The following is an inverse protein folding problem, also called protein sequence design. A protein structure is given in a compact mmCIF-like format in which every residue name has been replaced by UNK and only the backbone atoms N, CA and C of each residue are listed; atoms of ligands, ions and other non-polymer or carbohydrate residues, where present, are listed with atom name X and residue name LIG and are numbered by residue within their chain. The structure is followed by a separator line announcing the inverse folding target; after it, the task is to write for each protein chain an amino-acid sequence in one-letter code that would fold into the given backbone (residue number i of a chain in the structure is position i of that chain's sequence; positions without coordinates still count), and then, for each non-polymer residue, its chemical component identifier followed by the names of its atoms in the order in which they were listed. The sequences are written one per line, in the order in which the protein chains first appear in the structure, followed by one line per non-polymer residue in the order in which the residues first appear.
data_IF_723442461736
#
_entry.id   IF_723442461736
#
_cell.length_a   1.000
_cell.length_b   1.000
_cell.length_c   1.000
_cell.angle_alpha   90.00
_cell.angle_beta   90.00
_cell.angle_gamma   90.00
#
_symmetry.space_group_name_H-M   'P 1'
#
loop_
_entity.id
_entity.type
_entity.pdbx_description
1 polymer ?
#
# COMPACT_ATOMS: atom_id res chain seq x y z
N UNK A 1 -24.78 21.28 14.13
CA UNK A 1 -24.16 20.24 13.15
C UNK A 1 -23.11 20.41 12.21
N UNK A 2 -21.89 20.68 12.90
CA UNK A 2 -20.75 21.04 11.48
C UNK A 2 -19.86 20.23 12.09
N UNK A 3 -19.49 19.00 11.11
CA UNK A 3 -17.91 18.27 11.29
C UNK A 3 -17.36 18.96 11.04
N UNK A 4 -16.67 19.16 11.60
CA UNK A 4 -15.35 20.59 11.98
C UNK A 4 -14.48 19.43 10.97
N UNK A 5 -14.22 19.43 9.61
CA UNK A 5 -13.04 19.42 8.51
C UNK A 5 -12.82 20.93 8.77
N UNK A 6 -11.43 21.18 9.31
CA UNK A 6 -10.49 22.22 9.23
C UNK A 6 -9.39 21.52 9.51
N UNK A 7 -8.43 21.85 8.27
CA UNK A 7 -6.91 21.16 7.79
C UNK A 7 -6.17 21.23 9.54
N UNK A 8 -5.92 19.54 9.42
CA UNK A 8 -5.01 19.50 10.51
C UNK A 8 -3.97 19.97 9.42
N UNK A 9 -2.51 20.30 9.70
CA UNK A 9 -1.00 20.38 9.14
C UNK A 9 -0.32 19.17 9.68
N UNK A 10 -1.30 18.28 10.45
CA UNK A 10 -0.49 17.66 10.51
C UNK A 10 -0.69 16.10 9.65
N UNK A 11 -0.42 15.27 9.12
CA UNK A 11 -0.46 14.16 8.29
C UNK A 11 -1.74 13.16 8.75
N UNK A 12 -2.53 13.46 9.80
CA UNK A 12 -3.27 12.30 10.47
C UNK A 12 -5.05 12.86 10.39
N UNK A 13 -5.67 12.52 9.81
CA UNK A 13 -7.25 12.47 9.71
C UNK A 13 -7.74 12.19 11.33
N UNK A 14 -8.28 12.43 12.16
CA UNK A 14 -8.39 12.23 13.70
C UNK A 14 -10.17 12.54 13.51
N UNK A 15 -10.83 10.96 13.36
CA UNK A 15 -12.43 11.21 13.78
C UNK A 15 -12.55 11.14 15.19
N UNK A 16 -12.82 12.01 15.34
CA UNK A 16 -13.62 12.73 16.53
C UNK A 16 -14.98 12.87 16.48
N UNK A 17 -16.07 12.34 17.67
CA UNK A 17 -17.39 12.62 17.56
C UNK A 17 -17.33 13.05 19.31
N UNK A 18 -17.02 14.43 19.37
CA UNK A 18 -16.85 14.97 20.68
C UNK A 18 -18.31 14.90 21.19
N UNK A 19 -18.71 15.15 22.49
CA UNK A 19 -19.61 15.04 23.18
C UNK A 19 -20.08 16.92 23.44
N UNK A 20 -20.94 17.21 23.97
CA UNK A 20 -21.75 18.51 24.47
C UNK A 20 -20.71 18.92 25.44
N UNK A 21 -20.54 17.76 26.19
CA UNK A 21 -19.42 18.64 27.59
C UNK A 21 -17.99 18.50 27.37
N UNK A 22 -17.56 17.95 26.28
CA UNK A 22 -16.32 18.71 25.60
C UNK A 22 -16.26 19.99 24.94
N UNK A 23 -16.97 19.92 24.28
CA UNK A 23 -17.13 21.45 23.39
C UNK A 23 -17.52 22.42 24.36
N UNK A 24 -18.09 21.66 25.67
CA UNK A 24 -18.22 22.86 26.64
C UNK A 24 -17.07 23.44 27.66
N UNK A 25 -16.02 22.27 27.46
CA UNK A 25 -14.88 22.34 27.96
C UNK A 25 -13.90 22.98 27.33
N UNK A 26 -14.00 23.98 26.30
CA UNK A 26 -13.03 24.66 24.89
C UNK A 26 -13.25 26.01 25.36
N UNK A 27 -12.08 26.66 26.17
CA UNK A 27 -12.85 28.09 25.98
C UNK A 27 -13.07 28.96 24.61
N UNK A 28 -13.16 30.00 23.91
CA UNK A 28 -13.49 30.81 23.00
C UNK A 28 -12.45 31.46 22.15
N UNK A 29 -10.93 30.76 22.46
CA UNK A 29 -9.57 31.36 21.77
C UNK A 29 -8.57 30.51 22.58
N UNK A 30 -8.91 29.26 22.43
CA UNK A 30 -7.81 28.19 22.54
C UNK A 30 -6.51 28.52 21.18
N UNK A 31 -5.50 28.69 22.10
CA UNK A 31 -4.00 28.72 20.97
C UNK A 31 -4.36 27.06 19.85
N UNK A 32 -3.63 26.60 19.18
CA UNK A 32 -3.79 25.71 17.94
C UNK A 32 -3.06 24.50 18.91
N UNK A 33 -2.04 24.89 19.65
CA UNK A 33 -1.26 23.92 20.50
C UNK A 33 -1.68 23.08 21.48
N UNK A 34 -2.42 24.00 22.19
CA UNK A 34 -3.11 23.79 23.24
C UNK A 34 -4.30 22.69 22.67
N UNK A 35 -5.10 23.16 22.05
CA UNK A 35 -6.68 22.75 21.11
C UNK A 35 -5.92 21.54 21.21
N UNK A 36 -4.85 21.02 20.16
CA UNK A 36 -4.45 19.73 19.63
C UNK A 36 -4.10 19.01 21.40
N UNK A 37 -3.22 19.26 22.11
CA UNK A 37 -3.41 18.78 23.25
C UNK A 37 -4.25 18.29 24.04
N UNK A 38 -5.58 19.13 23.90
CA UNK A 38 -6.81 19.27 24.30
C UNK A 38 -7.63 17.71 23.71
N UNK A 39 -7.47 17.55 22.55
CA UNK A 39 -8.31 16.45 21.82
C UNK A 39 -7.28 15.46 21.72
N UNK A 40 -5.81 15.33 22.19
CA UNK A 40 -5.25 14.41 22.08
C UNK A 40 -5.47 13.88 23.34
N UNK A 41 -5.83 14.39 24.92
CA UNK A 41 -6.09 14.17 25.73
C UNK A 41 -7.51 13.17 26.21
N UNK A 42 -8.66 13.66 25.09
CA UNK A 42 -9.90 13.24 24.94
C UNK A 42 -10.10 12.16 24.03
N UNK A 43 -9.23 12.39 23.25
CA UNK A 43 -9.08 10.67 22.20
C UNK A 43 -8.54 9.31 23.35
N UNK A 44 -7.41 9.81 24.33
CA UNK A 44 -6.43 9.25 24.93
C UNK A 44 -7.92 8.42 26.01
N UNK A 45 -8.65 9.41 26.45
CA UNK A 45 -9.50 9.46 27.60
C UNK A 45 -10.33 8.01 26.80
N UNK A 46 -11.34 8.34 25.65
CA UNK A 46 -11.92 7.84 25.20
C UNK A 46 -11.61 6.32 24.98
N UNK A 47 -10.25 6.19 24.49
CA UNK A 47 -9.55 4.46 24.15
C UNK A 47 -9.75 4.05 25.03
N UNK A 48 -9.56 4.49 26.33
CA UNK A 48 -9.02 3.95 27.77
C UNK A 48 -11.17 3.40 28.19
N UNK A 49 -11.72 4.47 28.10
CA UNK A 49 -13.12 4.10 28.00
C UNK A 49 -13.58 3.17 27.49
N UNK A 50 -13.44 2.79 26.21
CA UNK A 50 -13.32 1.71 24.90
C UNK A 50 -13.05 0.71 25.46
N UNK A 51 -11.17 0.59 25.36
CA UNK A 51 -11.33 -0.57 26.59
C UNK A 51 -11.96 -1.49 27.43
N UNK A 52 -12.04 -0.63 28.37
CA UNK A 52 -12.53 -1.14 29.50
C UNK A 52 -14.16 -2.03 29.31
N UNK A 53 -14.84 -1.09 28.66
CA UNK A 53 -15.31 -1.57 28.20
C UNK A 53 -15.87 -3.27 27.15
N UNK A 54 -14.43 -3.48 26.70
CA UNK A 54 -14.01 -4.38 25.66
C UNK A 54 -13.89 -5.44 26.35
N UNK A 55 -13.09 -4.82 27.88
CA UNK A 55 -12.58 -5.89 28.55
C UNK A 55 -13.46 -6.86 29.63
N UNK A 56 -14.22 -5.51 30.10
CA UNK A 56 -15.94 -5.98 30.61
C UNK A 56 -16.64 -7.03 30.08
N UNK A 57 -16.78 -6.85 28.60
CA UNK A 57 -17.69 -7.56 27.49
C UNK A 57 -16.81 -9.29 27.86
N UNK A 58 -15.24 -9.34 27.59
CA UNK A 58 -14.46 -10.16 27.73
C UNK A 58 -14.26 -11.16 29.04
N UNK A 59 -14.73 -10.62 30.06
CA UNK A 59 -14.61 -10.87 31.47
C UNK A 59 -15.73 -12.49 31.62
N UNK A 60 -16.92 -12.78 30.95
CA UNK A 60 -17.95 -13.54 30.43
C UNK A 60 -19.14 -13.31 31.80
N UNK A 61 -18.69 -12.31 32.96
CA UNK A 61 -19.62 -12.14 34.11
C UNK A 61 -20.68 -11.59 33.86
N UNK A 62 -22.07 -12.44 33.02
CA UNK A 62 -23.29 -11.70 33.14
C UNK A 62 -23.90 -12.46 33.82
N UNK A 63 -24.51 -11.74 34.68
CA UNK A 63 -25.52 -12.60 35.65
C UNK A 63 -27.18 -12.34 34.70
N UNK A 64 -27.12 -11.31 33.58
CA UNK A 64 -28.20 -10.89 32.98
C UNK A 64 -28.28 -10.65 31.52
N UNK A 65 -28.62 -11.43 31.05
CA UNK A 65 -28.79 -11.81 29.60
C UNK A 65 -28.96 -10.11 28.77
N UNK A 66 -29.88 -9.15 29.09
CA UNK A 66 -30.32 -8.08 28.73
C UNK A 66 -29.20 -6.90 28.42
N UNK A 67 -28.45 -6.90 29.65
CA UNK A 67 -27.47 -6.12 30.22
C UNK A 67 -25.81 -6.69 29.43
N UNK A 68 -25.66 -7.71 28.81
CA UNK A 68 -24.94 -8.21 28.36
C UNK A 68 -25.07 -7.87 26.78
N UNK A 69 -26.64 -7.98 26.25
CA UNK A 69 -26.88 -7.52 24.72
C UNK A 69 -26.49 -5.95 24.69
N UNK A 70 -27.14 -5.01 25.29
CA UNK A 70 -26.80 -4.25 25.71
C UNK A 70 -25.29 -3.47 25.10
N UNK A 71 -24.18 -4.16 26.24
CA UNK A 71 -22.74 -4.28 26.20
C UNK A 71 -22.70 -3.99 25.03
N UNK A 72 -22.57 -5.68 24.23
CA UNK A 72 -21.97 -5.97 23.16
C UNK A 72 -22.36 -5.45 22.03
N UNK A 73 -23.44 -4.84 21.74
CA UNK A 73 -24.16 -3.65 20.60
C UNK A 73 -23.18 -2.86 20.94
N UNK A 74 -23.04 -1.77 21.92
CA UNK A 74 -22.53 -0.52 22.53
C UNK A 74 -20.64 -1.18 21.81
N UNK A 75 -20.05 -1.89 22.42
CA UNK A 75 -18.90 -2.65 21.90
C UNK A 75 -18.41 -2.59 20.59
N UNK A 76 -19.60 -3.30 19.64
CA UNK A 76 -20.01 -3.62 17.90
C UNK A 76 -19.65 -2.15 17.31
N UNK A 77 -21.04 -1.56 17.78
CA UNK A 77 -20.83 -0.42 17.19
C UNK A 77 -19.71 0.84 17.26
N UNK A 78 -19.02 0.61 18.34
CA UNK A 78 -17.79 1.62 19.07
C UNK A 78 -16.64 1.21 17.90
N UNK A 79 -16.39 -0.34 17.67
CA UNK A 79 -15.30 -1.06 17.22
C UNK A 79 -15.93 -0.32 15.11
N UNK A 80 -16.98 -0.68 14.84
CA UNK A 80 -17.15 -0.02 13.80
C UNK A 80 -16.93 0.92 13.42
N UNK A 81 -17.09 1.89 14.25
CA UNK A 81 -16.40 3.59 14.21
C UNK A 81 -15.11 3.88 14.45
N UNK A 82 -14.47 2.98 14.59
CA UNK A 82 -12.91 2.82 15.12
C UNK A 82 -12.34 2.61 13.70
N UNK A 83 -13.07 1.09 12.87
CA UNK A 83 -13.01 0.87 11.65
C UNK A 83 -12.92 1.74 10.70
N UNK A 84 -13.98 2.59 10.32
CA UNK A 84 -14.41 4.02 9.24
C UNK A 84 -13.35 4.84 9.88
N UNK A 85 -13.05 5.21 11.02
CA UNK A 85 -11.96 6.12 11.42
C UNK A 85 -10.37 5.45 10.59
N UNK A 86 -9.80 4.39 10.87
CA UNK A 86 -8.74 3.86 10.23
C UNK A 86 -9.01 3.91 9.04
N UNK A 87 -9.94 3.76 7.96
CA UNK A 87 -10.08 3.57 6.78
C UNK A 87 -10.33 4.74 7.04
N UNK A 88 -10.84 6.10 6.67
CA UNK A 88 -10.93 7.40 6.46
C UNK A 88 -9.01 7.68 6.50
N UNK A 89 -8.42 7.73 7.83
CA UNK A 89 -6.72 7.89 7.84
C UNK A 89 -6.02 7.04 6.44
N UNK A 90 -6.85 5.68 6.29
CA UNK A 90 -5.53 5.18 5.54
C UNK A 90 -5.83 5.95 4.08
N UNK A 91 -7.49 6.59 4.07
CA UNK A 91 -8.23 7.05 2.42
C UNK A 91 -6.60 8.38 2.06
N UNK A 92 -6.72 9.08 3.48
CA UNK A 92 -6.25 10.20 4.19
C UNK A 92 -4.38 10.36 3.38
N UNK A 93 -4.01 9.35 4.16
CA UNK A 93 -2.86 9.13 3.27
C UNK A 93 -2.56 8.61 2.06
N UNK A 94 -3.15 7.44 1.44
CA UNK A 94 -3.45 7.40 0.02
C UNK A 94 -3.22 9.24 -0.64
N UNK A 95 -4.45 9.71 -0.59
CA UNK A 95 -4.09 10.89 -1.20
C UNK A 95 -2.87 11.91 -1.30
N UNK A 96 -2.39 11.99 0.09
CA UNK A 96 -1.15 12.35 0.34
C UNK A 96 0.13 12.20 -0.72
N UNK A 97 0.11 10.73 -0.75
CA UNK A 97 0.94 9.96 -1.58
C UNK A 97 0.68 10.20 -3.31
N UNK A 98 -1.02 10.23 -3.49
CA UNK A 98 -1.30 10.74 -4.82
C UNK A 98 -0.64 12.27 -5.15
N UNK A 99 -1.05 13.01 -4.60
CA UNK A 99 -0.56 14.65 -4.36
C UNK A 99 0.67 14.52 -4.58
N UNK A 100 1.58 13.89 -3.94
CA UNK A 100 3.13 13.67 -4.47
C UNK A 100 3.38 13.03 -5.74
N UNK A 101 2.72 12.02 -5.95
CA UNK A 101 2.87 11.46 -7.46
C UNK A 101 2.38 12.95 -8.44
N UNK A 102 1.45 13.42 -8.23
CA UNK A 102 0.98 14.46 -9.82
C UNK A 102 1.93 15.79 -9.56
N UNK A 103 2.59 16.08 -7.99
CA UNK A 103 3.54 16.81 -7.67
C UNK A 103 4.98 16.75 -8.91
N UNK A 104 5.33 15.64 -8.64
CA UNK A 104 6.35 14.56 -9.54
C UNK A 104 6.49 15.14 -11.22
N UNK A 105 5.04 14.55 -11.18
CA UNK A 105 4.71 14.61 -12.84
C UNK A 105 4.55 16.39 -13.23
N UNK A 106 4.55 17.12 -12.59
CA UNK A 106 3.98 18.39 -13.32
C UNK A 106 5.81 18.78 -13.73
N UNK A 107 5.88 19.93 -14.46
CA UNK A 107 7.14 20.66 -15.07
C UNK A 107 7.75 21.35 -13.50
N UNK A 108 9.10 21.07 -13.55
CA UNK A 108 9.90 21.35 -12.42
C UNK A 108 10.11 22.81 -13.03
N UNK A 109 10.51 24.01 -12.78
CA UNK A 109 11.21 25.39 -13.02
C UNK A 109 12.76 25.44 -12.51
N UNK A 110 12.90 24.43 -11.52
CA UNK A 110 14.41 24.58 -11.24
C UNK A 110 15.26 23.81 -11.82
N UNK A 111 14.38 22.63 -12.52
CA UNK A 111 15.53 21.90 -13.36
C UNK A 111 15.45 22.37 -15.00
N UNK A 112 14.19 23.20 -15.24
CA UNK A 112 14.31 23.44 -16.40
C UNK A 112 13.35 22.58 -17.24
N UNK A 113 12.93 21.35 -16.66
CA UNK A 113 12.18 19.62 -17.16
C UNK A 113 11.71 19.48 -16.32
N UNK A 114 10.86 18.06 -16.72
CA UNK A 114 10.22 17.11 -15.47
C UNK A 114 11.49 16.69 -14.88
N UNK A 115 10.64 16.19 -13.38
CA UNK A 115 11.45 15.11 -12.50
C UNK A 115 11.94 13.99 -12.98
N UNK A 116 12.95 13.45 -13.00
CA UNK A 116 13.52 12.35 -12.73
C UNK A 116 12.79 10.86 -12.92
N UNK A 117 13.17 10.16 -13.88
CA UNK A 117 12.03 9.01 -13.85
C UNK A 117 12.43 8.46 -12.02
N UNK A 118 13.84 8.16 -11.83
CA UNK A 118 14.13 7.51 -10.51
C UNK A 118 13.03 8.06 -9.25
N UNK A 119 12.93 9.37 -9.37
CA UNK A 119 11.97 9.48 -8.44
C UNK A 119 10.54 9.10 -8.10
N UNK A 120 9.75 9.28 -9.87
CA UNK A 120 8.70 8.72 -9.64
C UNK A 120 8.66 6.65 -9.49
N UNK A 121 9.98 6.16 -9.57
CA UNK A 121 10.00 5.04 -9.53
C UNK A 121 10.10 4.90 -8.48
N UNK A 122 10.57 5.26 -7.18
CA UNK A 122 11.25 5.53 -6.21
C UNK A 122 9.94 5.71 -4.89
N UNK A 123 9.24 6.64 -5.67
CA UNK A 123 7.58 6.59 -5.04
C UNK A 123 6.98 5.26 -5.03
N UNK A 124 6.94 4.93 -6.44
CA UNK A 124 6.18 3.45 -6.45
C UNK A 124 6.70 2.20 -5.76
N UNK A 125 7.90 2.29 -6.02
CA UNK A 125 8.59 1.10 -5.82
C UNK A 125 10.07 1.56 -5.54
N UNK A 126 10.79 1.15 -4.59
CA UNK A 126 12.07 1.43 -4.62
C UNK A 126 13.03 1.08 -5.51
N UNK A 127 14.28 1.44 -5.92
CA UNK A 127 14.79 0.62 -7.13
C UNK A 127 15.66 -0.23 -6.46
N UNK A 128 16.23 -1.07 -6.81
CA UNK A 128 17.15 -2.37 -6.72
C UNK A 128 16.34 -3.22 -5.47
N UNK A 129 15.13 -2.69 -4.68
CA UNK A 129 14.10 -3.20 -4.03
C UNK A 129 13.72 -4.68 -4.78
N UNK A 130 13.22 -5.65 -3.81
CA UNK A 130 12.80 -6.82 -4.16
C UNK A 130 11.85 -7.10 -2.87
N UNK A 131 11.44 -8.50 -2.83
CA UNK A 131 10.49 -8.33 -1.72
C UNK A 131 11.31 -8.85 -0.60
N UNK A 132 12.29 -9.23 -0.70
CA UNK A 132 13.15 -9.56 1.17
C UNK A 132 13.83 -8.02 1.50
N UNK A 133 13.67 -7.36 0.65
CA UNK A 133 14.47 -5.86 1.47
C UNK A 133 13.46 -4.71 1.25
N UNK A 134 12.06 -4.98 0.43
CA UNK A 134 11.16 -4.14 0.80
C UNK A 134 9.81 -4.88 1.51
N UNK A 135 9.59 -4.35 2.64
CA UNK A 135 8.37 -4.86 3.71
C UNK A 135 7.67 -4.77 2.80
N UNK A 136 6.53 -5.51 2.68
CA UNK A 136 5.09 -5.71 2.32
C UNK A 136 4.06 -4.66 2.56
N UNK A 137 3.90 -3.74 3.06
CA UNK A 137 3.79 -2.28 3.68
C UNK A 137 4.11 -1.33 3.19
N UNK A 138 5.32 -1.36 2.57
CA UNK A 138 6.10 -0.23 2.30
C UNK A 138 6.67 -0.09 0.71
N UNK A 139 5.34 -0.38 -0.01
CA UNK A 139 5.42 0.02 -1.59
C UNK A 139 3.67 0.73 -1.97
N UNK A 140 4.21 1.39 -2.97
CA UNK A 140 2.64 2.32 -3.32
C UNK A 140 2.44 1.48 -5.02
N UNK A 141 2.67 0.04 -5.05
CA UNK A 141 2.08 -0.20 -6.43
C UNK A 141 0.70 -0.58 -6.43
N UNK A 142 -0.45 0.25 -5.40
CA UNK A 142 -1.53 0.77 -5.24
C UNK A 142 -1.74 1.68 -6.58
N UNK A 143 -1.34 2.33 -6.66
CA UNK A 143 -1.00 3.39 -7.67
C UNK A 143 -1.23 2.99 -8.90
N UNK A 144 -0.69 1.92 -9.26
CA UNK A 144 -0.66 1.44 -10.78
C UNK A 144 -1.74 0.57 -10.92
N UNK A 145 -2.23 -0.17 -10.16
CA UNK A 145 -3.55 -1.30 -9.43
C UNK A 145 -3.38 -1.74 -8.25
N UNK A 146 -4.24 -2.02 -7.35
CA UNK A 146 -4.55 -2.09 -6.02
C UNK A 146 -4.35 -3.48 -5.89
N UNK A 147 -4.69 -4.78 -6.88
CA UNK A 147 -4.22 -6.12 -6.92
C UNK A 147 -2.68 -6.09 -6.97
N UNK A 148 -1.79 -5.53 -7.67
CA UNK A 148 -0.53 -5.71 -7.32
C UNK A 148 -0.07 -5.49 -5.78
N UNK A 149 -0.46 -5.13 -5.05
CA UNK A 149 -0.09 -4.73 -4.08
C UNK A 149 0.17 -6.32 -3.42
N UNK A 150 -0.92 -7.70 -3.52
CA UNK A 150 -0.46 -8.64 -2.74
C UNK A 150 0.11 -9.97 -3.31
N UNK A 151 1.07 -9.19 -4.13
CA UNK A 151 1.73 -10.27 -5.06
C UNK A 151 3.65 -10.61 -4.06
N UNK A 152 4.16 -11.25 -3.93
CA UNK A 152 5.31 -11.85 -3.43
C UNK A 152 6.63 -11.48 -4.04
N UNK A 153 6.06 -11.82 -5.37
CA UNK A 153 7.63 -11.79 -6.35
C UNK A 153 7.76 -10.41 -7.07
N UNK A 154 8.33 -9.51 -6.53
CA UNK A 154 8.17 -8.22 -6.98
C UNK A 154 9.81 -7.97 -6.99
N UNK A 155 10.40 -7.04 -8.07
CA UNK A 155 11.92 -7.09 -8.57
C UNK A 155 11.56 -5.71 -9.13
N UNK A 156 12.13 -4.47 -8.68
CA UNK A 156 12.20 -3.93 -8.90
C UNK A 156 14.34 -3.06 -9.26
N UNK A 157 14.25 -2.42 -10.84
CA UNK A 157 15.40 -2.52 -11.25
C UNK A 157 16.24 -3.38 -10.92
N UNK A 158 16.43 -4.47 -11.49
CA UNK A 158 17.44 -5.74 -11.25
C UNK A 158 16.98 -6.40 -12.47
N UNK A 159 18.02 -7.46 -12.75
CA UNK A 159 18.71 -7.97 -13.66
C UNK A 159 17.17 -9.30 -13.46
N UNK A 160 16.74 -9.32 -14.94
CA UNK A 160 15.89 -10.78 -14.74
C UNK A 160 16.62 -12.40 -14.73
N UNK A 161 17.40 -12.43 -14.76
CA UNK A 161 18.54 -13.54 -14.34
C UNK A 161 18.43 -13.70 -12.73
N UNK A 162 18.29 -12.77 -12.05
CA UNK A 162 18.17 -12.96 -10.45
C UNK A 162 16.83 -12.91 -9.68
N UNK A 163 15.81 -12.37 -10.62
CA UNK A 163 14.16 -13.08 -10.42
C UNK A 163 14.18 -14.41 -9.76
N UNK A 164 13.44 -14.58 -8.83
CA UNK A 164 12.80 -15.66 -8.41
C UNK A 164 11.40 -15.42 -9.46
N UNK A 165 11.12 -16.49 -10.10
CA UNK A 165 11.62 -17.84 -10.20
C UNK A 165 12.27 -18.06 -12.00
N UNK A 166 12.97 -17.09 -11.99
CA UNK A 166 14.01 -17.24 -13.30
C UNK A 166 15.57 -17.42 -13.17
N UNK A 167 15.75 -17.10 -11.45
CA UNK A 167 17.15 -17.65 -11.19
C UNK A 167 16.86 -19.21 -11.63
N UNK A 168 18.75 -19.03 -12.36
CA UNK A 168 19.35 -20.33 -13.08
C UNK A 168 18.75 -21.09 -14.75
N UNK A 169 17.46 -19.93 -14.81
CA UNK A 169 16.13 -20.55 -16.03
C UNK A 169 17.00 -19.35 -16.75
N UNK A 170 17.46 -18.54 -17.05
CA UNK A 170 17.54 -17.40 -18.00
C UNK A 170 18.77 -16.52 -17.17
N UNK A 171 20.02 -16.31 -18.36
CA UNK A 171 20.97 -15.55 -18.17
C UNK A 171 20.57 -14.11 -18.65
N UNK A 172 19.48 -13.60 -18.79
CA UNK A 172 19.26 -12.27 -19.16
C UNK A 172 19.88 -11.00 -18.42
N UNK A 173 20.46 -10.22 -18.49
CA UNK A 173 21.31 -8.99 -17.96
C UNK A 173 20.75 -7.91 -17.83
N UNK A 174 19.28 -7.91 -18.95
CA UNK A 174 18.69 -6.76 -18.67
C UNK A 174 17.67 -6.90 -17.21
N UNK A 175 17.58 -4.89 -16.99
CA UNK A 175 16.19 -4.47 -16.31
C UNK A 175 15.53 -4.04 -16.66
N UNK A 176 14.56 -4.70 -15.88
CA UNK A 176 13.24 -4.34 -15.68
C UNK A 176 12.53 -3.10 -14.64
N UNK A 177 12.29 -2.18 -14.72
CA UNK A 177 12.21 -0.94 -14.03
C UNK A 177 11.30 -2.21 -12.57
N UNK A 178 10.28 -2.46 -13.12
CA UNK A 178 9.53 -3.34 -12.41
C UNK A 178 9.17 -4.63 -12.74
N UNK A 179 8.89 -5.46 -12.47
CA UNK A 179 8.52 -6.97 -12.33
C UNK A 179 7.80 -7.54 -11.48
N UNK A 180 6.37 -8.00 -11.95
CA UNK A 180 6.08 -8.74 -10.69
C UNK A 180 5.50 -10.24 -11.36
N UNK A 181 5.58 -11.29 -10.40
CA UNK A 181 5.37 -12.50 -11.31
C UNK A 181 4.18 -12.50 -10.20
N UNK A 182 3.23 -13.64 -10.61
CA UNK A 182 1.87 -14.10 -10.23
C UNK A 182 2.53 -15.59 -10.19
N UNK A 183 2.69 -16.22 -8.94
CA UNK A 183 3.55 -17.48 -8.67
C UNK A 183 2.22 -17.57 -7.45
N UNK A 184 1.59 -19.04 -7.80
CA UNK A 184 0.95 -19.63 -6.14
C UNK A 184 1.78 -19.90 -5.22
N UNK A 185 2.15 -19.19 -4.07
CA UNK A 185 2.75 -19.32 -2.81
C UNK A 185 1.92 -20.44 -1.68
N UNK A 186 2.42 -21.59 -1.15
CA UNK A 186 1.93 -22.52 -0.39
C UNK A 186 0.12 -23.38 -0.35
N UNK A 187 -0.82 -22.82 -1.08
CA UNK A 187 -2.02 -23.62 -1.41
C UNK A 187 -2.21 -23.71 -2.33
N UNK A 188 -1.98 -24.16 -3.61
CA UNK A 188 -1.98 -25.05 -4.85
C UNK A 188 -2.08 -26.82 -4.45
N UNK A 189 -2.41 -27.28 -5.51
CA UNK A 189 -1.61 -28.48 -5.75
C UNK A 189 -0.45 -28.84 -5.67
N UNK A 190 0.11 -30.22 -5.69
CA UNK A 190 1.68 -30.48 -5.63
C UNK A 190 2.37 -30.02 -6.75
N UNK A 191 1.44 -29.86 -7.71
CA UNK A 191 2.27 -29.27 -9.46
C UNK A 191 1.94 -27.53 -9.94
N UNK A 192 1.09 -27.20 -9.09
CA UNK A 192 0.74 -25.48 -9.36
C UNK A 192 1.92 -24.56 -8.67
N UNK A 193 3.04 -25.14 -7.58
CA UNK A 193 4.21 -24.58 -6.64
C UNK A 193 4.68 -23.92 -7.52
N UNK A 194 5.14 -24.38 -8.86
CA UNK A 194 6.20 -23.83 -10.12
C UNK A 194 5.78 -23.22 -11.07
N UNK A 195 4.36 -23.46 -11.33
CA UNK A 195 4.00 -22.08 -12.46
C UNK A 195 3.79 -21.14 -12.28
N UNK A 196 3.87 -19.94 -13.39
CA UNK A 196 3.49 -18.93 -13.17
C UNK A 196 2.51 -18.57 -13.93
N UNK A 197 1.65 -18.21 -13.10
CA UNK A 197 0.22 -18.11 -14.00
C UNK A 197 0.47 -16.85 -14.80
N UNK A 198 0.93 -15.53 -14.10
CA UNK A 198 1.40 -14.50 -15.29
C UNK A 198 2.22 -13.93 -14.55
N UNK A 199 2.53 -12.52 -15.53
CA UNK A 199 3.84 -11.88 -15.17
C UNK A 199 3.61 -10.19 -15.84
N UNK A 200 3.68 -8.97 -14.52
CA UNK A 200 3.18 -8.18 -15.09
C UNK A 200 4.64 -7.33 -14.74
N UNK A 201 5.17 -6.68 -16.06
CA UNK A 201 6.78 -5.48 -16.29
C UNK A 201 5.74 -4.38 -17.01
N UNK A 202 6.09 -3.47 -15.81
CA UNK A 202 6.38 -2.14 -15.84
C UNK A 202 7.87 -1.31 -16.62
N UNK A 203 7.54 -0.23 -17.04
CA UNK A 203 8.43 0.16 -17.86
C UNK A 203 7.87 1.54 -17.51
N UNK A 204 8.90 2.71 -16.90
CA UNK A 204 8.62 4.25 -16.61
C UNK A 204 9.10 4.63 -17.78
N UNK A 205 8.59 5.91 -18.34
CA UNK A 205 9.43 7.17 -19.19
C UNK A 205 9.26 8.52 -18.65
N UNK A 206 10.20 9.07 -19.06
CA UNK A 206 9.68 10.76 -19.30
C UNK A 206 8.92 11.24 -19.70
N UNK A 207 8.11 11.69 -19.53
CA UNK A 207 7.43 12.48 -20.64
C UNK A 207 8.06 13.55 -21.68
N UNK A 208 9.15 14.39 -21.31
CA UNK A 208 9.91 15.27 -22.45
C UNK A 208 10.61 14.08 -23.29
N UNK A 209 10.62 12.85 -23.10
CA UNK A 209 11.84 11.96 -23.85
C UNK A 209 10.80 11.18 -24.93
N UNK A 210 11.11 11.80 -26.06
CA UNK A 210 10.61 11.05 -27.11
C UNK A 210 11.13 9.62 -27.70
N UNK A 211 10.41 8.79 -27.91
CA UNK A 211 10.90 7.13 -27.51
C UNK A 211 9.74 6.83 -29.42
N UNK A 212 10.67 6.31 -29.89
CA UNK A 212 9.79 5.70 -30.92
C UNK A 212 9.55 4.44 -30.55
N UNK A 213 8.40 3.89 -31.40
CA UNK A 213 7.67 2.80 -31.21
C UNK A 213 8.54 1.85 -31.21
N UNK A 214 9.71 1.35 -32.29
CA UNK A 214 10.46 0.84 -32.17
C UNK A 214 11.71 0.40 -31.13
N UNK A 215 12.16 1.22 -30.43
CA UNK A 215 13.17 1.28 -29.66
C UNK A 215 12.05 0.69 -28.33
N UNK A 216 10.92 1.17 -27.71
CA UNK A 216 9.91 0.43 -27.19
C UNK A 216 9.77 -0.70 -27.09
N UNK A 217 9.01 -0.99 -28.61
CA UNK A 217 9.59 -2.66 -28.82
C UNK A 217 10.24 -3.67 -28.58
N UNK A 218 11.26 -3.05 -29.25
CA UNK A 218 12.67 -3.45 -28.63
C UNK A 218 13.05 -4.13 -27.15
N UNK A 219 12.92 -2.97 -27.07
CA UNK A 219 13.30 -3.16 -25.27
C UNK A 219 12.31 -4.23 -24.40
N UNK A 220 11.06 -4.23 -25.12
CA UNK A 220 9.85 -5.11 -24.24
C UNK A 220 10.10 -6.29 -24.37
N UNK A 221 11.00 -6.27 -26.10
CA UNK A 221 11.05 -7.99 -26.89
C UNK A 221 12.29 -8.40 -26.23
N UNK A 222 13.07 -7.65 -25.64
CA UNK A 222 14.26 -8.31 -25.11
C UNK A 222 13.94 -8.88 -23.67
N UNK A 223 13.09 -7.97 -22.80
CA UNK A 223 12.87 -8.20 -21.68
C UNK A 223 12.01 -9.80 -21.87
N UNK A 224 11.05 -9.75 -22.76
CA UNK A 224 9.82 -10.83 -22.84
C UNK A 224 10.69 -11.90 -23.03
N UNK A 225 12.10 -12.07 -24.13
CA UNK A 225 12.61 -12.76 -24.50
C UNK A 225 13.45 -13.46 -23.02
N UNK A 226 13.91 -12.69 -22.37
CA UNK A 226 14.84 -13.04 -21.74
C UNK A 226 13.60 -13.89 -20.32
N UNK A 227 12.59 -13.63 -19.97
CA UNK A 227 11.78 -14.13 -19.06
C UNK A 227 11.45 -15.40 -20.03
N UNK A 228 10.75 -15.56 -21.35
CA UNK A 228 10.23 -16.71 -21.48
C UNK A 228 11.18 -17.64 -22.29
N UNK A 229 12.94 -16.99 -22.46
CA UNK A 229 14.18 -17.70 -22.20
C UNK A 229 14.85 -18.71 -21.00
N UNK A 230 14.30 -18.40 -19.87
CA UNK A 230 14.14 -19.11 -18.70
C UNK A 230 12.80 -19.88 -19.05
N UNK A 231 13.64 -21.15 -19.62
CA UNK A 231 12.38 -22.22 -19.73
C UNK A 231 11.90 -23.11 -18.69
N UNK A 232 10.64 -22.57 -18.54
CA UNK A 232 10.01 -23.51 -17.61
C UNK A 232 10.09 -25.01 -17.57
N UNK A 233 11.13 -25.85 -16.72
CA UNK A 233 11.25 -26.91 -16.92
C UNK A 233 10.04 -27.75 -15.99
N UNK A 234 9.29 -28.34 -16.92
CA UNK A 234 8.14 -29.93 -16.23
C UNK A 234 9.00 -30.22 -15.34
N UNK A 235 8.40 -31.08 -14.53
CA UNK A 235 9.21 -32.11 -13.19
C UNK A 235 10.02 -32.97 -14.31
N UNK A 236 9.72 -33.23 -15.48
CA UNK A 236 10.23 -34.24 -16.81
C UNK A 236 11.39 -33.71 -17.62
N UNK A 237 11.68 -32.50 -17.43
CA UNK A 237 12.56 -31.90 -18.13
C UNK A 237 12.27 -31.79 -19.71
N UNK A 238 11.57 -32.06 -19.94
CA UNK A 238 10.66 -32.00 -21.76
C UNK A 238 10.96 -30.37 -21.57
N UNK A 239 11.39 -29.77 -23.05
CA UNK A 239 11.49 -28.54 -23.68
C UNK A 239 9.76 -29.17 -24.09
N UNK A 240 8.96 -27.85 -23.89
CA UNK A 240 7.51 -27.66 -24.72
C UNK A 240 8.06 -26.70 -25.81
N UNK A 241 7.78 -27.11 -27.48
CA UNK A 241 7.95 -25.90 -28.31
C UNK A 241 7.00 -25.10 -28.30
N UNK A 242 7.29 -23.77 -29.08
CA UNK A 242 6.27 -22.81 -28.98
C UNK A 242 5.69 -22.88 -30.29
#
# INVERSE_FOLDING_TARGET
MSRYLCSDEGLEYRHLNPDNDFYDSITDNVDEKKLDTILHTYQYKRSRENREKRDKLFSKNYSNKKDYQALLKEVIDMTTCEGHSKLAQYVAHRKTIISLLEKYMEWSEDNDNYNEESTLHNLIYIMGGNQDTIAYDKHNLWLLDDRLTFHRYIYSDKQIKSHTPMENLSDCLKETDIAIYDKTFYYGERNDYDEINSIVIFELKRPSRILTYEEFSKQMREQIIGIKGGKLSDYKRKYVPT
#
